data_IF_351306178486
#
_entry.id   IF_351306178486
#
_cell.length_a   1.000
_cell.length_b   1.000
_cell.length_c   1.000
_cell.angle_alpha   90.00
_cell.angle_beta   90.00
_cell.angle_gamma   90.00
#
_symmetry.space_group_name_H-M   'P 1'
#
loop_
_entity.id
_entity.type
_entity.pdbx_description
1 polymer ?
#
# COMPACT_ATOMS: atom_id res chain seq x y z
N UNK A 1 -4.79 37.68 1.18
CA UNK A 1 -5.56 36.90 0.09
C UNK A 1 -4.49 35.60 0.37
N UNK A 2 -3.61 35.29 0.97
CA UNK A 2 -2.86 33.67 1.11
C UNK A 2 -3.24 32.58 1.61
N UNK A 3 -3.69 33.38 2.89
CA UNK A 3 -4.67 31.88 3.40
C UNK A 3 -5.79 31.60 2.81
N UNK A 4 -6.60 32.12 1.85
CA UNK A 4 -7.73 31.22 1.62
C UNK A 4 -7.32 30.31 0.46
N UNK A 5 -6.02 30.63 -0.62
CA UNK A 5 -5.81 29.75 -1.50
C UNK A 5 -4.90 28.45 -0.40
N UNK A 6 -4.58 28.32 0.60
CA UNK A 6 -4.01 27.30 1.01
C UNK A 6 -5.17 26.62 1.80
N UNK A 7 -6.14 26.82 2.35
CA UNK A 7 -7.05 26.03 3.19
C UNK A 7 -7.92 25.50 1.75
N UNK A 8 -8.71 26.29 0.31
CA UNK A 8 -8.77 25.92 -0.46
C UNK A 8 -7.89 24.40 -1.24
N UNK A 9 -6.81 24.23 -1.30
CA UNK A 9 -5.95 23.15 -1.77
C UNK A 9 -5.42 22.02 -0.79
N UNK A 10 -5.92 22.52 0.56
CA UNK A 10 -5.97 21.47 1.03
C UNK A 10 -7.00 20.52 1.26
N UNK A 11 -8.32 21.09 1.65
CA UNK A 11 -9.25 20.70 1.14
C UNK A 11 -9.56 20.06 -0.28
N UNK A 12 -9.06 20.80 -1.07
CA UNK A 12 -9.14 20.03 -2.73
C UNK A 12 -8.10 18.33 -2.40
N UNK A 13 -7.09 18.55 -2.05
CA UNK A 13 -6.51 17.53 -1.66
C UNK A 13 -6.87 16.02 -1.13
N UNK A 14 -7.81 16.68 0.18
CA UNK A 14 -8.84 15.51 0.68
C UNK A 14 -10.22 15.06 0.05
N UNK A 15 -10.69 16.40 -0.23
CA UNK A 15 -11.93 15.74 -0.78
C UNK A 15 -11.77 14.90 -2.36
N UNK A 16 -10.99 16.15 -3.12
CA UNK A 16 -10.62 15.14 -4.54
C UNK A 16 -10.62 13.40 -4.94
N UNK A 17 -9.85 12.54 -3.58
CA UNK A 17 -9.65 11.38 -3.57
C UNK A 17 -10.80 10.63 -3.21
N UNK A 18 -11.59 11.68 -2.32
CA UNK A 18 -12.69 10.72 -1.56
C UNK A 18 -13.89 10.67 -2.51
N UNK A 19 -13.98 11.71 -3.28
CA UNK A 19 -14.78 11.89 -4.52
C UNK A 19 -14.50 10.69 -5.39
N UNK A 20 -13.31 10.68 -6.20
CA UNK A 20 -13.14 9.75 -6.69
C UNK A 20 -13.36 8.48 -6.45
N UNK A 21 -12.82 8.01 -5.09
CA UNK A 21 -13.21 6.84 -4.48
C UNK A 21 -14.86 6.61 -4.91
N UNK A 22 -15.74 7.35 -4.02
CA UNK A 22 -17.21 7.21 -4.12
C UNK A 22 -17.54 7.02 -5.81
N UNK A 23 -17.30 8.33 -6.63
CA UNK A 23 -17.58 7.61 -7.94
C UNK A 23 -17.06 6.46 -8.49
N UNK A 24 -15.98 5.68 -8.44
CA UNK A 24 -15.44 4.37 -8.65
C UNK A 24 -16.47 3.41 -7.92
N UNK A 25 -16.61 3.88 -6.75
CA UNK A 25 -17.71 2.88 -6.25
C UNK A 25 -19.33 2.71 -6.73
N UNK A 26 -19.89 3.91 -7.03
CA UNK A 26 -20.86 4.32 -8.20
C UNK A 26 -20.82 3.73 -9.44
N UNK A 27 -19.91 4.14 -10.14
CA UNK A 27 -19.37 3.39 -11.19
C UNK A 27 -18.80 1.79 -11.04
N UNK A 28 -18.70 1.13 -10.34
CA UNK A 28 -18.41 -0.32 -10.59
C UNK A 28 -19.82 -0.98 -10.48
N UNK A 29 -20.82 -0.29 -9.88
CA UNK A 29 -22.20 -0.91 -8.95
C UNK A 29 -22.99 -0.37 -10.11
N UNK A 30 -22.88 0.51 -10.75
CA UNK A 30 -23.46 1.04 -11.74
C UNK A 30 -23.98 0.20 -13.59
N UNK A 31 -22.68 -0.81 -13.61
CA UNK A 31 -22.72 -1.50 -14.47
C UNK A 31 -23.17 -2.75 -14.30
N UNK A 32 -23.31 -2.78 -13.25
CA UNK A 32 -24.10 -3.99 -13.13
C UNK A 32 -25.89 -4.16 -13.23
N UNK A 33 -26.61 -5.44 -13.75
CA UNK A 33 -27.79 -5.65 -13.79
C UNK A 33 -28.51 -6.07 -12.31
N UNK A 34 -29.73 -5.85 -12.27
CA UNK A 34 -30.28 -6.19 -11.03
C UNK A 34 -29.90 -7.76 -10.85
N UNK A 35 -29.77 -8.67 -11.59
CA UNK A 35 -29.35 -10.10 -11.67
C UNK A 35 -28.22 -10.36 -11.43
N UNK A 36 -27.16 -9.12 -11.70
CA UNK A 36 -26.15 -9.51 -11.58
C UNK A 36 -25.37 -8.97 -9.83
N UNK A 37 -26.20 -7.80 -9.38
CA UNK A 37 -26.31 -7.44 -8.21
C UNK A 37 -26.80 -8.44 -6.88
N UNK A 38 -27.67 -9.22 -7.98
CA UNK A 38 -28.02 -10.46 -7.02
C UNK A 38 -27.05 -11.46 -6.90
N UNK A 39 -26.39 -11.62 -7.51
CA UNK A 39 -25.12 -12.93 -7.86
C UNK A 39 -24.36 -12.11 -6.71
N UNK A 40 -23.82 -10.90 -6.77
CA UNK A 40 -22.68 -10.69 -6.33
C UNK A 40 -22.89 -10.49 -4.84
N UNK A 41 -24.21 -10.28 -4.10
CA UNK A 41 -25.28 -10.17 -2.49
C UNK A 41 -24.90 -11.99 -2.51
N UNK A 42 -25.24 -12.74 -3.41
CA UNK A 42 -25.01 -14.21 -3.10
C UNK A 42 -23.90 -14.66 -2.44
N UNK A 43 -22.81 -13.87 -3.39
CA UNK A 43 -21.23 -14.72 -3.21
C UNK A 43 -20.95 -14.24 -1.96
N UNK A 44 -21.24 -12.88 -1.33
CA UNK A 44 -21.07 -12.45 -0.19
C UNK A 44 -21.80 -13.18 0.90
N UNK A 45 -23.31 -13.05 1.07
CA UNK A 45 -23.46 -14.81 1.62
C UNK A 45 -23.10 -15.96 1.53
N UNK A 46 -22.45 -16.30 0.61
CA UNK A 46 -21.63 -17.69 0.63
C UNK A 46 -20.19 -18.23 0.94
N UNK A 47 -19.65 -16.78 1.26
CA UNK A 47 -18.18 -16.96 1.40
C UNK A 47 -17.99 -17.45 2.43
N UNK A 48 -16.75 -17.79 2.57
CA UNK A 48 -16.06 -18.51 4.08
C UNK A 48 -15.70 -17.40 4.89
N UNK A 49 -15.73 -16.58 5.85
CA UNK A 49 -15.47 -15.71 6.91
C UNK A 49 -14.41 -16.08 7.40
N UNK A 50 -14.30 -17.81 7.48
CA UNK A 50 -13.02 -18.00 8.56
C UNK A 50 -12.02 -17.29 7.99
N UNK A 51 -11.52 -17.25 6.35
CA UNK A 51 -10.35 -16.83 5.83
C UNK A 51 -10.71 -15.22 6.04
N UNK A 52 -11.57 -14.61 5.99
CA UNK A 52 -11.34 -13.25 6.58
C UNK A 52 -11.31 -12.59 7.75
N UNK A 53 -11.63 -13.94 8.80
CA UNK A 53 -10.32 -13.44 9.82
C UNK A 53 -9.11 -14.04 10.16
N UNK A 54 -8.62 -14.95 9.15
CA UNK A 54 -7.90 -15.35 9.22
C UNK A 54 -6.46 -13.93 8.22
N UNK A 55 -7.07 -13.55 7.46
CA UNK A 55 -6.85 -12.58 6.76
C UNK A 55 -6.50 -11.07 7.54
N UNK A 56 -7.32 -10.93 8.43
CA UNK A 56 -7.12 -10.04 9.79
C UNK A 56 -6.10 -10.14 10.46
N UNK A 57 -5.91 -11.41 10.91
CA UNK A 57 -4.85 -11.82 11.90
C UNK A 57 -3.93 -11.69 11.00
N UNK A 58 -3.03 -12.20 9.75
CA UNK A 58 -2.01 -11.85 9.24
C UNK A 58 -1.72 -10.33 9.06
N UNK A 59 -3.02 -9.16 8.86
CA UNK A 59 -2.54 -8.14 8.54
C UNK A 59 -2.35 -7.71 9.87
N UNK A 60 -2.98 -8.02 10.84
CA UNK A 60 -2.50 -7.39 12.73
C UNK A 60 -0.72 -7.91 12.81
N UNK A 61 -0.57 -9.49 12.77
CA UNK A 61 0.74 -9.75 12.23
C UNK A 61 2.09 -8.80 11.80
N UNK A 62 1.50 -8.74 10.84
CA UNK A 62 2.21 -7.56 9.55
C UNK A 62 2.65 -6.14 10.58
N UNK A 63 1.32 -5.51 10.77
CA UNK A 63 1.31 -4.63 11.49
C UNK A 63 2.13 -4.17 13.18
N UNK A 64 2.47 -5.55 13.70
CA UNK A 64 2.95 -5.60 15.31
C UNK A 64 4.72 -5.70 13.91
N UNK A 65 4.66 -6.47 13.57
CA UNK A 65 6.56 -6.76 12.74
C UNK A 65 6.62 -5.50 12.08
N UNK A 66 5.90 -4.51 11.71
CA UNK A 66 7.03 -3.62 11.48
C UNK A 66 6.79 -2.51 12.60
N UNK A 67 5.98 -1.97 13.71
CA UNK A 67 6.49 -1.44 14.69
C UNK A 67 7.82 -2.09 15.29
N UNK A 68 7.88 -3.76 15.35
CA UNK A 68 9.28 -4.03 15.72
C UNK A 68 10.47 -4.00 15.02
N UNK A 69 9.98 -3.83 13.26
CA UNK A 69 11.24 -3.94 13.08
C UNK A 69 11.81 -1.96 13.13
N UNK A 70 11.10 -1.25 13.12
CA UNK A 70 11.19 0.13 13.54
C UNK A 70 12.25 0.39 14.91
N UNK A 71 12.09 -0.22 15.62
CA UNK A 71 12.77 -0.30 17.05
C UNK A 71 14.52 -0.01 15.96
N UNK A 72 14.63 -1.09 15.13
CA UNK A 72 16.23 -1.31 15.19
C UNK A 72 16.43 0.09 14.13
N UNK A 73 15.97 0.62 13.12
CA UNK A 73 16.14 1.90 12.75
C UNK A 73 16.57 3.14 13.73
N UNK A 74 15.31 3.40 14.57
CA UNK A 74 15.68 3.86 15.88
C UNK A 74 17.35 3.85 16.90
N UNK A 75 17.15 2.48 16.88
CA UNK A 75 18.64 1.83 17.57
C UNK A 75 19.85 2.54 17.11
N UNK A 76 20.00 2.55 15.91
CA UNK A 76 21.08 2.81 15.15
C UNK A 76 21.39 4.15 15.28
N UNK A 77 20.27 5.17 16.32
CA UNK A 77 20.74 6.49 16.74
C UNK A 77 20.64 6.81 17.60
N UNK A 78 21.10 5.76 18.35
CA UNK A 78 20.94 5.75 19.52
C UNK A 78 19.42 5.84 20.84
N UNK A 79 18.12 6.04 19.72
CA UNK A 79 16.97 5.73 20.75
C UNK A 79 16.61 4.70 20.77
N UNK A 80 15.51 4.61 22.07
CA UNK A 80 15.22 3.16 22.47
C UNK A 80 13.66 3.31 23.36
N UNK A 81 12.55 3.82 21.90
CA UNK A 81 11.48 4.00 22.35
C UNK A 81 10.84 2.52 23.15
N UNK A 82 9.88 2.80 23.84
CA UNK A 82 9.08 1.81 23.96
C UNK A 82 8.25 0.73 23.01
N UNK A 83 8.22 -0.60 23.47
CA UNK A 83 8.33 -1.27 22.04
C UNK A 83 6.69 -1.21 21.83
N UNK A 84 5.66 -1.17 22.86
CA UNK A 84 4.30 -0.73 22.34
C UNK A 84 3.84 -0.08 22.04
N UNK A 85 5.21 1.27 22.53
CA UNK A 85 4.55 2.67 21.25
C UNK A 85 4.83 2.49 20.11
N UNK A 86 5.68 2.21 19.60
CA UNK A 86 6.12 2.07 17.88
C UNK A 86 5.09 1.05 17.18
N UNK A 87 4.53 -0.38 18.01
CA UNK A 87 3.34 -1.20 17.63
C UNK A 87 2.28 0.08 17.39
N UNK A 88 1.62 0.66 18.33
CA UNK A 88 0.38 1.27 18.43
C UNK A 88 0.39 2.49 17.71
N UNK A 89 1.65 3.46 17.46
CA UNK A 89 1.97 4.42 16.65
C UNK A 89 1.56 3.29 14.91
N UNK A 90 2.09 2.63 14.84
CA UNK A 90 2.13 1.90 13.38
C UNK A 90 0.80 1.98 12.99
N UNK A 91 -0.32 1.50 13.78
CA UNK A 91 -1.71 1.22 14.11
C UNK A 91 -2.93 2.52 13.67
N UNK A 92 -2.44 3.43 14.65
CA UNK A 92 -2.78 4.58 14.67
C UNK A 92 -2.46 5.34 13.01
N UNK A 93 -1.28 5.46 12.46
CA UNK A 93 -0.93 6.05 11.45
C UNK A 93 -1.65 5.72 10.38
N UNK A 94 -1.61 3.86 10.31
CA UNK A 94 -2.77 3.62 9.37
C UNK A 94 -3.98 3.82 9.48
N UNK A 95 -4.79 4.24 10.65
CA UNK A 95 -6.23 4.64 11.15
C UNK A 95 -6.33 6.17 10.34
N UNK A 96 -5.10 6.91 10.50
CA UNK A 96 -5.08 8.17 10.29
C UNK A 96 -4.89 8.45 8.87
N UNK A 97 -4.54 7.23 8.34
CA UNK A 97 -4.29 7.75 6.57
C UNK A 97 -5.39 6.95 5.82
N UNK A 98 -6.32 6.34 6.52
CA UNK A 98 -7.98 6.54 5.94
C UNK A 98 -8.69 7.76 5.74
N UNK A 99 -8.27 8.56 6.74
CA UNK A 99 -8.86 10.02 7.10
C UNK A 99 -8.29 11.01 6.42
N UNK A 100 -6.99 11.00 6.36
CA UNK A 100 -6.26 12.17 5.44
C UNK A 100 -5.05 11.60 5.33
N UNK A 101 -5.02 11.29 3.67
CA UNK A 101 -3.93 10.69 2.87
C UNK A 101 -2.52 10.88 3.63
N UNK A 102 -1.69 10.04 3.80
CA UNK A 102 -0.30 10.26 3.88
C UNK A 102 0.16 11.00 5.35
N UNK A 103 -1.35 11.01 5.86
CA UNK A 103 -1.06 11.49 7.79
C UNK A 103 -0.12 10.76 8.51
N UNK A 104 0.03 8.68 8.05
CA UNK A 104 0.32 8.30 9.13
C UNK A 104 1.57 8.26 9.32
N UNK A 105 2.28 8.81 8.61
CA UNK A 105 4.18 8.64 8.59
C UNK A 105 4.32 9.62 9.33
N UNK A 106 3.42 11.06 9.17
CA UNK A 106 3.82 12.35 10.36
C UNK A 106 3.29 11.96 11.53
N UNK A 107 1.90 11.37 11.74
CA UNK A 107 1.17 10.99 12.89
C UNK A 107 2.44 9.75 13.84
N UNK A 108 3.11 9.03 13.14
CA UNK A 108 3.63 7.96 13.69
C UNK A 108 4.98 8.51 14.43
N UNK A 109 5.48 10.01 13.53
CA UNK A 109 6.55 10.70 14.17
C UNK A 109 6.75 11.29 15.06
N UNK A 110 5.34 11.97 15.08
CA UNK A 110 4.90 13.03 16.38
C UNK A 110 4.56 12.20 17.37
N UNK A 111 3.84 11.06 17.68
CA UNK A 111 3.59 9.91 18.92
C UNK A 111 4.49 9.51 19.29
N UNK A 112 5.84 8.89 18.19
CA UNK A 112 6.89 8.66 19.51
C UNK A 112 7.40 10.09 19.73
N UNK A 113 7.37 10.97 19.38
CA UNK A 113 8.34 12.43 19.86
C UNK A 113 7.45 12.61 20.86
N UNK A 114 6.16 12.39 21.03
CA UNK A 114 5.39 13.03 22.64
C UNK A 114 5.67 12.33 23.23
N UNK A 115 5.78 10.50 23.23
CA UNK A 115 5.33 9.70 24.09
C UNK A 115 6.87 8.98 24.72
N UNK A 116 7.81 9.02 23.77
CA UNK A 116 9.18 8.53 24.19
C UNK A 116 9.97 9.75 23.73
N UNK A 117 9.73 10.83 23.37
CA UNK A 117 10.87 12.04 23.33
C UNK A 117 11.92 11.82 22.36
N UNK A 118 11.79 11.00 21.21
CA UNK A 118 12.65 10.85 20.05
C UNK A 118 12.10 12.17 19.24
N UNK A 119 13.47 13.10 18.83
CA UNK A 119 13.32 14.14 17.61
C UNK A 119 12.37 13.80 16.63
N UNK A 120 11.61 14.48 16.13
CA UNK A 120 10.77 14.17 14.82
C UNK A 120 10.94 13.84 13.88
N UNK A 121 12.45 14.89 13.17
CA UNK A 121 13.20 14.67 12.21
C UNK A 121 14.11 13.22 12.31
N UNK A 122 14.95 12.90 13.34
CA UNK A 122 15.06 11.94 13.08
C UNK A 122 14.16 10.00 13.13
N UNK A 123 13.02 10.47 13.76
CA UNK A 123 11.95 9.59 13.81
C UNK A 123 11.10 9.31 12.33
N UNK A 124 10.94 10.27 11.76
CA UNK A 124 10.33 11.04 10.68
C UNK A 124 11.21 9.90 9.66
N UNK A 125 12.87 10.35 9.25
CA UNK A 125 14.05 9.94 8.67
C UNK A 125 13.90 8.75 8.59
N UNK A 126 14.15 7.70 10.00
CA UNK A 126 13.67 6.56 9.55
C UNK A 126 12.75 5.87 9.18
N UNK A 127 11.65 6.64 9.53
CA UNK A 127 10.38 6.22 8.75
C UNK A 127 10.50 6.32 6.93
N UNK A 128 10.86 7.33 6.51
CA UNK A 128 11.34 7.49 5.27
C UNK A 128 11.88 6.31 4.74
N UNK A 129 13.46 5.67 5.57
CA UNK A 129 14.43 4.74 4.87
C UNK A 129 13.19 4.00 4.86
N UNK A 130 12.58 3.33 6.25
CA UNK A 130 11.64 2.10 5.79
C UNK A 130 10.93 2.20 4.70
N UNK A 131 10.23 2.84 4.31
CA UNK A 131 9.52 3.29 3.21
C UNK A 131 10.45 3.13 1.58
N UNK A 132 11.37 3.16 1.43
CA UNK A 132 12.22 3.25 0.49
C UNK A 132 12.78 1.70 0.52
N UNK A 133 12.69 1.23 1.10
CA UNK A 133 13.09 -0.48 0.90
C UNK A 133 11.52 -0.79 0.62
N UNK A 134 10.88 -0.71 1.59
CA UNK A 134 9.19 -0.78 1.04
C UNK A 134 9.29 -1.12 -0.60
N UNK A 135 9.64 0.12 -1.39
CA UNK A 135 9.28 0.66 -2.42
C UNK A 135 10.37 0.08 -3.51
N UNK A 136 11.39 -0.56 -2.66
CA UNK A 136 12.76 -1.17 -3.96
C UNK A 136 11.92 -2.74 -3.80
N UNK A 137 11.47 -3.14 -2.74
CA UNK A 137 10.93 -4.32 -2.90
C UNK A 137 9.65 -5.18 -3.50
N UNK A 138 9.03 -3.73 -3.57
CA UNK A 138 7.52 -3.74 -4.18
C UNK A 138 8.03 -3.56 -5.52
N UNK A 139 8.77 -3.05 -5.88
CA UNK A 139 9.22 -2.50 -7.80
C UNK A 139 10.01 -4.20 -8.00
N UNK A 140 10.88 -4.86 -7.22
CA UNK A 140 11.18 -5.80 -7.35
C UNK A 140 10.45 -7.03 -7.71
N UNK A 141 9.16 -6.70 -6.75
CA UNK A 141 8.06 -8.10 -6.98
C UNK A 141 7.29 -7.97 -7.87
N UNK A 142 7.25 -6.70 -8.19
CA UNK A 142 6.16 -6.07 -9.89
C UNK A 142 7.45 -6.40 -10.92
N UNK A 143 8.51 -6.23 -11.36
CA UNK A 143 9.79 -6.83 -12.27
C UNK A 143 9.47 -8.60 -12.54
N UNK A 144 9.44 -9.48 -11.35
CA UNK A 144 8.77 -10.90 -11.19
C UNK A 144 7.69 -11.14 -11.59
N UNK A 145 6.57 -10.51 -11.27
CA UNK A 145 5.64 -10.78 -11.85
C UNK A 145 5.61 -10.12 -13.45
N UNK A 146 5.96 -9.15 -13.51
CA UNK A 146 6.20 -8.80 -15.44
C UNK A 146 6.87 -9.95 -16.11
N UNK A 147 8.02 -10.39 -15.31
CA UNK A 147 8.40 -11.35 -16.17
C UNK A 147 7.81 -12.69 -16.25
N UNK A 148 7.24 -12.99 -14.99
CA UNK A 148 6.37 -14.35 -15.14
C UNK A 148 5.49 -14.24 -15.63
N UNK A 149 4.40 -13.44 -16.16
CA UNK A 149 3.19 -12.55 -16.74
C UNK A 149 3.38 -12.03 -17.87
N UNK A 150 4.56 -12.39 -18.67
CA UNK A 150 5.08 -11.97 -19.61
C UNK A 150 3.90 -11.70 -21.27
N UNK A 151 3.54 -13.14 -21.40
CA UNK A 151 2.95 -13.79 -22.66
C UNK A 151 1.69 -13.03 -22.10
N UNK A 152 0.53 -13.23 -21.08
CA UNK A 152 -0.36 -12.23 -20.67
C UNK A 152 -0.48 -10.76 -20.82
N UNK A 153 0.57 -9.81 -20.46
CA UNK A 153 0.99 -8.29 -20.63
C UNK A 153 0.85 -8.46 -22.53
N UNK A 154 1.55 -9.33 -22.68
CA UNK A 154 2.02 -9.01 -24.66
C UNK A 154 0.54 -9.43 -25.36
N UNK A 155 -0.27 -10.14 -25.01
CA UNK A 155 -1.46 -10.47 -25.62
C UNK A 155 -2.48 -9.20 -25.22
N UNK A 156 -2.58 -8.83 -24.33
CA UNK A 156 -3.06 -7.96 -23.86
C UNK A 156 -2.39 -6.24 -24.80
N UNK A 157 -1.49 -6.46 -24.72
CA UNK A 157 -0.92 -5.34 -25.28
C UNK A 157 -1.36 -5.08 -27.11
N UNK A 158 -1.09 -6.18 -27.39
CA UNK A 158 -1.39 -7.10 -29.06
C UNK A 158 -3.03 -7.03 -29.43
N UNK A 159 -3.58 -6.93 -28.25
CA UNK A 159 -5.41 -7.04 -28.54
C UNK A 159 -5.94 -5.52 -28.86
N UNK A 160 -4.85 -4.71 -28.03
CA UNK A 160 -5.34 -3.07 -28.62
C UNK A 160 -4.43 -2.15 -28.88
N UNK A 161 -2.92 -2.63 -29.66
CA UNK A 161 -2.17 -2.16 -30.14
C UNK A 161 -1.36 -3.01 -31.10
N UNK A 162 -1.64 -2.60 -32.23
CA UNK A 162 -0.67 -3.06 -33.59
C UNK A 162 0.74 -3.04 -32.74
N UNK A 163 1.56 -4.33 -33.39
CA UNK A 163 3.15 -4.51 -33.17
C UNK A 163 3.71 -3.25 -33.51
N UNK A 164 3.71 -2.59 -34.72
CA UNK A 164 4.60 -1.50 -34.40
C UNK A 164 4.29 -0.59 -33.61
N UNK A 165 2.97 -0.37 -33.17
CA UNK A 165 2.37 0.75 -32.40
C UNK A 165 3.60 0.57 -30.75
N UNK A 166 3.49 -0.63 -30.62
CA UNK A 166 3.99 -1.31 -29.36
C UNK A 166 5.16 -1.15 -28.98
N UNK A 167 6.09 -1.23 -30.08
CA UNK A 167 8.08 -0.83 -30.82
C UNK A 167 7.89 0.69 -30.56
N UNK A 168 7.07 1.56 -30.97
CA UNK A 168 6.99 2.77 -30.82
C UNK A 168 6.84 3.60 -29.88
N UNK A 169 5.99 2.87 -28.62
CA UNK A 169 5.55 3.72 -27.17
C UNK A 169 7.41 3.10 -27.03
N UNK A 170 6.87 2.20 -27.08
CA UNK A 170 8.64 1.81 -25.90
C UNK A 170 9.91 2.39 -26.27
N UNK A 171 10.01 2.68 -27.35
CA UNK A 171 11.04 3.61 -27.76
C UNK A 171 10.96 4.95 -27.52
N UNK A 172 9.38 5.29 -27.53
CA UNK A 172 9.42 7.08 -27.29
C UNK A 172 9.77 7.29 -25.57
N UNK A 173 8.83 5.90 -24.46
CA UNK A 173 8.77 5.86 -23.57
C UNK A 173 10.67 5.74 -23.28
N UNK A 174 11.59 5.14 -23.65
CA UNK A 174 12.34 4.90 -23.42
C UNK A 174 13.08 6.10 -23.98
N UNK A 175 13.24 6.90 -24.64
CA UNK A 175 13.85 7.97 -25.20
C UNK A 175 13.87 9.29 -23.95
N UNK A 176 12.29 9.66 -23.53
CA UNK A 176 11.57 10.14 -22.71
C UNK A 176 12.67 9.69 -20.96
N UNK A 177 12.42 8.72 -20.71
CA UNK A 177 13.22 8.01 -19.64
C UNK A 177 15.02 8.63 -20.18
N UNK A 178 15.31 8.28 -20.94
CA UNK A 178 17.05 8.51 -20.94
C UNK A 178 17.01 10.44 -20.85
N UNK A 179 15.75 10.92 -21.32
CA UNK A 179 15.82 12.38 -21.89
C UNK A 179 15.95 12.64 -20.30
N UNK A 180 14.54 12.12 -19.33
CA UNK A 180 14.49 12.50 -17.87
C UNK A 180 16.07 11.96 -17.20
N UNK A 181 16.47 11.39 -17.59
CA UNK A 181 17.67 11.20 -17.09
C UNK A 181 18.82 12.03 -17.17
N UNK A 182 18.90 12.54 -18.26
CA UNK A 182 19.85 13.38 -18.60
C UNK A 182 19.54 15.26 -18.12
N UNK A 183 17.92 14.88 -17.97
CA UNK A 183 18.07 16.30 -17.59
C UNK A 183 17.67 16.42 -15.98
N UNK A 184 17.43 15.31 -15.57
CA UNK A 184 17.58 15.23 -14.20
C UNK A 184 19.34 15.41 -13.61
N UNK A 185 20.44 15.03 -14.44
CA UNK A 185 21.96 15.00 -14.04
C UNK A 185 21.99 16.24 -14.43
N UNK A 186 21.40 17.15 -15.51
CA UNK A 186 22.44 18.15 -15.88
C UNK A 186 21.40 19.52 -15.70
N UNK A 187 19.86 19.46 -15.20
CA UNK A 187 19.18 20.47 -14.51
C UNK A 187 19.82 20.91 -13.27
N UNK A 188 19.83 22.45 -12.86
CA UNK A 188 19.66 23.12 -11.76
C UNK A 188 18.31 23.61 -11.29
N UNK A 189 17.71 22.80 -12.00
CA UNK A 189 16.05 23.51 -11.41
C UNK A 189 15.81 22.90 -10.22
N UNK A 190 15.34 23.76 -9.26
CA UNK A 190 15.00 23.58 -7.89
C UNK A 190 14.47 22.14 -8.06
N UNK A 191 12.95 21.67 -8.80
CA UNK A 191 12.36 20.56 -9.04
C UNK A 191 14.07 19.25 -9.02
N UNK A 192 14.58 19.27 -10.00
CA UNK A 192 16.00 18.44 -10.44
C UNK A 192 16.43 18.30 -8.99
N UNK A 193 16.79 19.39 -8.18
CA UNK A 193 17.40 19.39 -7.07
C UNK A 193 16.47 18.56 -6.21
N UNK A 194 15.33 18.64 -5.77
CA UNK A 194 14.84 18.08 -4.96
C UNK A 194 14.43 16.59 -5.22
N UNK A 195 14.64 16.20 -6.72
CA UNK A 195 14.56 14.59 -6.97
C UNK A 195 15.60 14.28 -6.91
N UNK A 196 17.14 14.96 -7.21
CA UNK A 196 18.13 14.17 -6.45
C UNK A 196 18.41 14.04 -5.00
N UNK A 197 18.09 14.90 -4.26
CA UNK A 197 18.02 15.04 -2.87
C UNK A 197 16.91 13.71 -2.41
N UNK A 198 15.98 13.42 -2.70
CA UNK A 198 15.45 12.20 -2.83
C UNK A 198 15.83 11.08 -3.15
N UNK A 199 16.21 11.04 -4.05
CA UNK A 199 16.93 9.47 -4.38
C UNK A 199 18.28 9.76 -3.64
N UNK A 200 19.22 10.62 -3.14
CA UNK A 200 20.53 10.49 -2.54
C UNK A 200 19.84 9.84 -0.84
N UNK A 201 18.61 10.16 -0.08
CA UNK A 201 18.24 10.41 0.43
C UNK A 201 17.44 8.45 0.59
N UNK A 202 17.48 8.23 -0.33
CA UNK A 202 16.93 6.44 -0.46
C UNK A 202 18.22 5.80 -0.36
N UNK A 203 19.23 6.07 -1.47
CA UNK A 203 20.64 5.60 -1.73
C UNK A 203 20.85 5.82 0.12
N UNK A 204 21.17 6.87 0.85
CA UNK A 204 21.84 6.80 2.01
C UNK A 204 21.04 6.00 3.22
N UNK A 205 19.46 5.93 2.52
CA UNK A 205 18.86 4.95 3.86
C UNK A 205 18.51 3.91 3.51
N UNK A 206 19.23 3.30 1.87
CA UNK A 206 19.33 1.87 1.69
C UNK A 206 20.48 1.87 2.70
N UNK A 207 21.62 2.46 2.40
CA UNK A 207 22.85 1.80 2.66
C UNK A 207 23.13 1.94 4.13
N UNK A 208 22.38 2.60 5.30
CA UNK A 208 22.38 2.98 6.43
C UNK A 208 22.02 1.21 7.22
N UNK A 209 21.45 0.69 6.29
CA UNK A 209 20.55 -0.70 6.71
C UNK A 209 21.75 -1.69 7.11
N UNK A 210 22.55 -1.71 5.83
CA UNK A 210 23.74 -2.51 5.57
C UNK A 210 24.47 -2.37 7.00
N UNK A 211 24.94 -1.40 7.69
CA UNK A 211 25.61 -0.65 8.65
C UNK A 211 24.97 -0.98 10.30
N UNK A 212 23.59 -1.58 9.68
CA UNK A 212 22.78 -1.75 11.28
C UNK A 212 23.63 -3.30 12.11
N UNK A 213 23.54 -3.01 13.60
CA UNK A 213 24.25 -3.48 14.51
C UNK A 213 23.30 -4.61 13.83
N UNK A 214 22.06 -5.20 14.31
CA UNK A 214 21.18 -6.14 14.19
C UNK A 214 20.09 -6.28 12.88
N UNK A 215 20.92 -5.91 11.23
CA UNK A 215 20.80 -6.19 10.00
C UNK A 215 19.61 -7.28 9.69
N UNK A 216 20.24 -8.26 10.29
CA UNK A 216 19.34 -9.59 9.90
C UNK A 216 18.04 -9.71 10.34
N UNK A 217 17.72 -9.08 11.67
CA UNK A 217 16.55 -8.83 12.30
C UNK A 217 15.80 -8.03 11.78
N UNK A 218 16.25 -6.97 11.26
CA UNK A 218 15.38 -6.01 10.25
C UNK A 218 15.17 -6.64 8.87
N UNK A 219 15.81 -7.23 8.41
CA UNK A 219 15.31 -8.28 6.99
C UNK A 219 14.51 -8.92 7.54
N UNK A 220 14.90 -9.77 8.37
CA UNK A 220 13.87 -11.16 8.91
C UNK A 220 12.29 -10.38 9.13
N UNK A 221 12.31 -9.28 9.90
CA UNK A 221 11.13 -8.34 9.88
C UNK A 221 10.68 -8.09 8.22
N UNK A 222 11.63 -7.69 7.76
CA UNK A 222 10.62 -6.65 6.54
C UNK A 222 10.55 -8.03 5.54
N UNK A 223 10.78 -9.06 5.62
CA UNK A 223 10.41 -10.53 4.80
C UNK A 223 9.34 -10.63 5.55
N UNK A 224 9.09 -11.32 6.79
CA UNK A 224 7.62 -11.51 7.28
C UNK A 224 6.19 -10.32 6.87
N UNK A 225 6.76 -9.25 6.89
CA UNK A 225 5.69 -8.09 6.98
C UNK A 225 5.58 -8.47 5.17
N UNK A 226 6.22 -8.58 4.41
CA UNK A 226 5.52 -8.82 2.73
C UNK A 226 5.15 -10.20 2.54
N UNK A 227 5.42 -11.13 3.34
CA UNK A 227 4.93 -12.64 3.16
C UNK A 227 3.62 -12.53 3.73
N UNK A 228 3.42 -11.92 4.75
CA UNK A 228 2.35 -11.87 5.72
C UNK A 228 0.86 -10.82 5.59
N UNK A 229 1.78 -9.86 4.29
CA UNK A 229 0.81 -8.88 3.06
C UNK A 229 0.54 -9.81 2.00
N UNK A 230 1.50 -10.94 1.59
CA UNK A 230 1.00 -11.30 0.29
C UNK A 230 -0.25 -12.39 0.79
N UNK A 231 -0.04 -13.17 2.12
CA UNK A 231 -0.90 -14.15 2.36
C UNK A 231 -1.75 -14.12 3.26
N UNK A 232 -1.88 -12.64 3.83
CA UNK A 232 -3.19 -11.77 4.01
C UNK A 232 -4.40 -11.74 2.85
N UNK A 233 -3.74 -11.40 1.67
CA UNK A 233 -4.33 -11.07 0.57
C UNK A 233 -4.96 -12.83 0.14
N UNK A 234 -3.97 -13.55 -0.23
CA UNK A 234 -4.17 -14.70 -0.95
C UNK A 234 -5.26 -15.88 -0.04
N UNK A 235 -4.86 -15.75 1.15
CA UNK A 235 -5.64 -16.81 2.08
C UNK A 235 -7.48 -16.46 1.52
N UNK A 236 -8.13 -14.77 1.18
CA UNK A 236 -9.00 -14.64 1.38
C UNK A 236 -9.89 -15.85 -0.19
N UNK A 237 -8.80 -15.85 -1.27
CA UNK A 237 -9.54 -16.40 -2.45
C UNK A 237 -9.94 -17.84 -1.97
N UNK A 238 -9.54 -18.52 -0.74
CA UNK A 238 -10.20 -19.32 -0.80
C UNK A 238 -11.57 -19.55 0.18
N UNK A 239 -11.52 -17.90 -0.17
CA UNK A 239 -13.77 -18.00 0.72
C UNK A 239 -14.81 -18.06 -0.44
N UNK A 240 -14.16 -18.41 -1.48
CA UNK A 240 -14.94 -18.33 -2.93
C UNK A 240 -14.53 -19.46 -3.08
N UNK A 241 -15.87 -20.53 -4.16
CA UNK A 241 -15.47 -21.47 -4.83
C UNK A 241 -14.49 -21.73 -6.12
N UNK A 242 -15.26 -20.53 -6.75
CA UNK A 242 -14.50 -19.79 -7.94
C UNK A 242 -13.11 -19.34 -7.80
N UNK A 243 -12.47 -18.87 -6.59
CA UNK A 243 -11.61 -18.52 -6.82
C UNK A 243 -10.09 -19.21 -6.02
N UNK A 244 -10.68 -20.09 -5.21
CA UNK A 244 -9.43 -20.93 -4.70
C UNK A 244 -8.41 -22.17 -5.58
N UNK A 245 -8.50 -22.28 -6.77
CA UNK A 245 -8.21 -23.07 -7.71
C UNK A 245 -6.86 -22.03 -8.69
N UNK A 246 -6.97 -20.65 -8.40
CA UNK A 246 -6.18 -19.60 -9.14
C UNK A 246 -4.57 -19.62 -8.48
N UNK A 247 -3.50 -20.16 -9.54
CA UNK A 247 -2.20 -20.26 -9.23
C UNK A 247 -1.65 -19.21 -8.68
N UNK A 248 -0.66 -19.24 -8.03
CA UNK A 248 0.19 -18.25 -7.05
C UNK A 248 0.55 -16.83 -7.62
N UNK A 249 0.76 -17.36 -9.32
CA UNK A 249 1.55 -16.34 -9.99
C UNK A 249 0.37 -15.23 -10.38
N UNK A 250 -1.40 -15.82 -10.93
CA UNK A 250 -1.86 -15.10 -10.95
C UNK A 250 -2.42 -14.12 -9.30
N UNK A 251 -2.89 -14.54 -8.52
CA UNK A 251 -2.83 -14.74 -7.24
C UNK A 251 -1.99 -13.13 -6.99
N UNK A 252 -0.94 -13.34 -6.89
CA UNK A 252 0.18 -12.41 -6.99
C UNK A 252 0.30 -11.59 -8.11
N UNK A 253 0.04 -11.59 -9.26
CA UNK A 253 -0.29 -10.65 -10.11
C UNK A 253 -1.82 -9.71 -9.94
N UNK A 254 -2.66 -10.54 -9.31
CA UNK A 254 -3.75 -9.49 -8.51
C UNK A 254 -3.68 -8.63 -7.05
N UNK A 255 -2.79 -9.39 -6.04
CA UNK A 255 -2.09 -8.28 -5.45
C UNK A 255 -1.15 -7.33 -5.85
N UNK A 256 -0.65 -7.24 -6.77
CA UNK A 256 0.11 -5.57 -7.28
C UNK A 256 -0.98 -5.06 -8.02
N UNK A 257 -1.94 -5.58 -8.61
CA UNK A 257 -3.17 -4.54 -9.39
C UNK A 257 -3.77 -3.88 -8.28
N UNK A 258 -3.88 -4.55 -7.35
CA UNK A 258 -5.46 -4.09 -6.03
C UNK A 258 -3.96 -3.22 -5.30
N UNK A 259 -2.90 -3.59 -5.37
CA UNK A 259 -2.05 -2.12 -4.76
C UNK A 259 -1.62 -0.73 -5.52
N UNK A 260 -1.68 -0.89 -6.59
CA UNK A 260 -2.19 0.50 -7.31
C UNK A 260 -3.24 1.19 -7.40
N UNK A 261 -4.77 0.05 -7.29
CA UNK A 261 -5.95 0.90 -6.55
C UNK A 261 -5.78 1.63 -5.46
N UNK A 262 -4.81 1.27 -4.52
CA UNK A 262 -4.78 2.42 -3.19
C UNK A 262 -3.99 3.10 -2.86
N UNK A 263 -3.33 3.17 -4.22
CA UNK A 263 -2.46 4.23 -4.49
C UNK A 263 -3.23 5.57 -5.08
N UNK A 264 -4.24 5.84 -5.93
CA UNK A 264 -5.04 6.44 -6.78
C UNK A 264 -5.73 7.06 -5.82
N UNK A 265 -6.65 6.21 -5.42
CA UNK A 265 -7.86 6.69 -4.05
C UNK A 265 -7.83 6.59 -3.13
N UNK A 266 -8.69 7.10 -1.98
CA UNK A 266 -8.04 6.84 -0.46
C UNK A 266 -8.29 5.62 0.31
N UNK A 267 -7.09 4.69 0.49
CA UNK A 267 -7.23 3.16 0.84
C UNK A 267 -8.28 2.27 -0.17
N UNK A 268 -7.79 2.82 -1.36
CA UNK A 268 -8.48 1.80 -2.36
C UNK A 268 -10.13 2.15 -2.97
N UNK A 269 -10.82 2.90 -2.01
CA UNK A 269 -12.17 2.82 -1.59
C UNK A 269 -12.77 2.98 -3.36
N UNK A 270 -13.67 1.80 -3.74
CA UNK A 270 -14.52 1.72 -4.82
C UNK A 270 -12.83 1.31 -5.83
N UNK A 271 -11.95 1.42 -6.39
CA UNK A 271 -11.02 1.19 -6.97
C UNK A 271 -10.47 -0.08 -6.98
N UNK A 272 -10.51 -0.79 -5.35
CA UNK A 272 -9.75 -1.97 -5.39
C UNK A 272 -10.60 -2.91 -6.00
N UNK A 273 -11.60 -3.33 -5.62
CA UNK A 273 -12.82 -3.92 -6.42
C UNK A 273 -12.79 -3.97 -7.50
N UNK A 274 -12.95 -2.70 -7.97
CA UNK A 274 -12.81 -2.94 -9.62
C UNK A 274 -11.76 -3.44 -10.26
N UNK A 275 -10.56 -3.20 -9.54
CA UNK A 275 -9.28 -3.47 -10.23
C UNK A 275 -8.68 -5.23 -10.23
N UNK A 276 -9.32 -5.80 -9.17
CA UNK A 276 -9.26 -7.07 -8.85
C UNK A 276 -10.26 -7.82 -9.78
N UNK A 277 -11.34 -7.39 -9.78
CA UNK A 277 -12.82 -7.43 -10.71
C UNK A 277 -12.18 -7.89 -12.05
N UNK A 278 -11.10 -6.71 -12.44
CA UNK A 278 -10.92 -6.29 -14.18
C UNK A 278 -9.84 -7.83 -14.08
N UNK A 279 -8.54 -8.08 -13.47
CA UNK A 279 -7.52 -8.85 -13.12
C UNK A 279 -7.99 -10.34 -13.06
N UNK A 280 -9.00 -10.59 -12.68
CA UNK A 280 -9.55 -11.79 -12.36
C UNK A 280 -10.56 -12.57 -13.61
N UNK A 281 -11.17 -11.25 -14.19
CA UNK A 281 -11.10 -11.27 -15.49
C UNK A 281 -10.41 -12.19 -16.64
N UNK A 282 -9.19 -11.64 -16.61
CA UNK A 282 -8.30 -11.75 -17.84
C UNK A 282 -8.05 -13.43 -17.49
N UNK A 283 -7.88 -14.10 -15.41
CA UNK A 283 -7.85 -15.19 -15.61
C UNK A 283 -9.09 -15.97 -15.71
N UNK A 284 -10.15 -15.82 -16.41
CA UNK A 284 -11.52 -16.54 -16.32
C UNK A 284 -12.81 -16.60 -15.45
N UNK A 285 -12.08 -15.90 -14.21
CA UNK A 285 -13.18 -15.11 -12.92
C UNK A 285 -14.47 -14.57 -13.13
N UNK A 286 -15.80 -14.54 -13.22
CA UNK A 286 -16.65 -13.81 -13.76
C UNK A 286 -16.42 -12.48 -12.79
N UNK A 287 -16.84 -11.17 -13.56
CA UNK A 287 -16.45 -9.61 -12.95
C UNK A 287 -17.48 -9.64 -12.01
N UNK A 288 -18.46 -10.37 -12.07
CA UNK A 288 -19.27 -10.27 -10.08
C UNK A 288 -18.09 -11.32 -9.29
N UNK A 289 -18.41 -12.36 -9.33
CA UNK A 289 -17.17 -12.87 -8.28
C UNK A 289 -16.33 -12.33 -8.15
N UNK A 290 -15.41 -11.37 -8.98
CA UNK A 290 -13.70 -10.62 -8.68
C UNK A 290 -14.20 -9.29 -7.87
N UNK A 291 -15.26 -9.20 -8.10
CA UNK A 291 -16.43 -7.51 -7.42
C UNK A 291 -16.79 -8.32 -6.54
N UNK A 292 -17.56 -9.23 -5.83
CA UNK A 292 -17.06 -9.82 -4.55
C UNK A 292 -15.86 -9.90 -3.44
N UNK A 293 -15.01 -10.53 -4.62
CA UNK A 293 -14.12 -11.08 -3.76
C UNK A 293 -13.52 -10.15 -3.10
N UNK A 294 -12.99 -8.80 -4.39
CA UNK A 294 -12.68 -7.62 -4.24
C UNK A 294 -12.50 -6.75 -3.19
N UNK A 295 -14.36 -6.52 -3.03
CA UNK A 295 -14.90 -6.30 -1.94
C UNK A 295 -15.01 -6.85 -0.54
N UNK A 296 -14.97 -8.08 -0.09
CA UNK A 296 -14.58 -8.94 1.03
C UNK A 296 -12.77 -8.95 1.23
N UNK A 297 -12.24 -8.80 0.32
CA UNK A 297 -10.78 -8.31 0.44
C UNK A 297 -10.70 -6.81 1.45
N UNK A 298 -11.03 -5.99 0.81
CA UNK A 298 -11.34 -4.76 0.86
C UNK A 298 -11.81 -4.24 2.18
N UNK A 299 -12.70 -5.19 2.79
CA UNK A 299 -13.79 -4.83 3.80
C UNK A 299 -12.74 -4.79 4.97
N UNK A 300 -11.52 -6.36 4.72
CA UNK A 300 -11.07 -7.38 5.75
C UNK A 300 -9.57 -6.17 6.55
N UNK A 301 -9.49 -5.62 5.44
CA UNK A 301 -8.03 -4.37 5.45
C UNK A 301 -8.61 -3.37 6.21
N UNK A 302 -9.99 -3.15 6.55
CA UNK A 302 -10.73 -1.71 6.58
C UNK A 302 -11.23 -2.05 8.11
N UNK A 303 -11.69 -3.22 7.78
CA UNK A 303 -11.95 -3.13 9.27
C UNK A 303 -10.91 -3.74 10.20
N UNK A 304 -9.47 -4.12 10.19
CA UNK A 304 -8.60 -4.60 10.95
C UNK A 304 -8.02 -3.30 10.98
N UNK A 305 -7.95 -1.86 10.70
CA UNK A 305 -7.25 -1.03 10.41
C UNK A 305 -7.72 -0.04 12.03
N UNK A 306 -9.55 0.00 11.47
CA UNK A 306 -10.34 0.55 12.51
C UNK A 306 -10.29 -0.10 13.90
N UNK A 307 -10.78 -1.49 13.66
CA UNK A 307 -10.62 -2.31 15.10
C UNK A 307 -9.14 -2.29 15.83
N UNK A 308 -7.79 -2.69 15.10
CA UNK A 308 -6.66 -2.27 15.78
C UNK A 308 -5.91 -0.91 15.84
N UNK A 309 -6.21 -0.04 15.05
CA UNK A 309 -5.85 1.94 15.08
C UNK A 309 -7.33 2.52 15.86
N UNK A 310 -8.15 2.46 15.93
CA UNK A 310 -9.20 2.72 17.07
C UNK A 310 -8.69 2.22 18.60
N UNK A 311 -7.83 0.98 18.79
CA UNK A 311 -8.13 0.42 20.24
C UNK A 311 -6.55 1.07 20.56
N UNK A 312 -5.60 1.30 19.18
CA UNK A 312 -4.27 1.74 19.66
C UNK A 312 -4.27 2.97 19.75
N UNK A 313 -5.33 3.73 19.59
CA UNK A 313 -5.65 5.24 19.33
C UNK A 313 -6.01 5.59 21.15
N UNK A 314 -6.95 4.50 21.47
CA UNK A 314 -7.19 5.04 22.80
C UNK A 314 -5.89 4.40 24.17
N UNK A 315 -5.66 3.15 23.49
CA UNK A 315 -4.50 2.88 24.53
C UNK A 315 -2.83 3.50 24.93
N UNK A 316 -2.45 4.34 23.77
CA UNK A 316 -1.58 5.04 23.74
C UNK A 316 -1.68 5.90 24.83
N UNK A 317 -2.36 6.96 25.16
CA UNK A 317 -2.41 7.94 26.30
C UNK A 317 -2.41 7.21 27.72
N UNK A 318 -2.95 6.14 27.86
CA UNK A 318 -3.72 5.04 29.18
C UNK A 318 -2.10 4.50 29.57
N UNK A 319 -1.42 3.72 28.30
CA UNK A 319 -0.38 3.27 28.59
C UNK A 319 0.87 4.36 29.23
N UNK A 320 0.91 5.45 28.91
CA UNK A 320 1.30 6.34 29.11
C UNK A 320 0.87 7.29 29.82
N UNK A 321 0.27 7.53 30.79
CA UNK A 321 -0.65 8.53 31.59
C UNK A 321 0.98 9.54 32.82
N UNK A 322 1.40 8.03 33.11
CA UNK A 322 2.91 8.56 33.74
C UNK A 322 4.08 9.59 33.26
N UNK A 323 4.31 9.69 31.60
CA UNK A 323 5.57 10.13 31.25
C UNK A 323 4.87 12.03 30.07
N UNK A 324 3.50 12.25 31.09
CA UNK A 324 3.45 13.53 31.14
C UNK A 324 4.37 14.65 31.55
#
# INVERSE_FOLDING_TARGET
MTTNKNYLKKTLQLVLPLLLGLFLCWYAFAQFSTEELALIKEQFLRADYSYLWLSVGMGFLSHVSRGLRWQYTLASMHYFPKRYNLVLAVFVGYLLNLTIPRSGEVSRALLINRYDKVPFDKSFGTILTERAIDMCILLLLIAIVFVFQFDLVWHFLESYFTFSYIIVILLVLGLLFVAFLYWLYRSTTSIAQKIRQLLSGIKEGIFSIVHLKKKWQFVAHTLFIWIMYFLMFYVVFFSMEQTKDLSLIQVLTAFFIGSFAIVFTNGGLGAYPLFIAKVLLLFGVAETIGTALGWVIWIAQFLMIILFGGLSFLLLPILNKGNR
#
